data_IF_671835994925
#
_entry.id   IF_671835994925
#
_cell.length_a   1.000
_cell.length_b   1.000
_cell.length_c   1.000
_cell.angle_alpha   90.00
_cell.angle_beta   90.00
_cell.angle_gamma   90.00
#
_symmetry.space_group_name_H-M   'P 1'
#
loop_
_entity.id
_entity.type
_entity.pdbx_description
1 polymer ?
#
# COMPACT_ATOMS: atom_id res chain seq x y z
N UNK A 1 33.75 -44.96 -22.12
CA UNK A 1 34.65 -43.98 -22.52
C UNK A 1 32.90 -42.90 -23.63
N UNK A 2 32.77 -43.19 -24.24
CA UNK A 2 31.49 -43.34 -24.92
C UNK A 2 30.14 -42.45 -24.41
N UNK A 3 29.55 -43.87 -23.83
CA UNK A 3 28.88 -43.43 -22.83
C UNK A 3 28.64 -42.39 -21.55
N UNK A 4 29.94 -42.18 -21.43
CA UNK A 4 30.26 -41.16 -20.17
C UNK A 4 29.75 -39.73 -20.66
N UNK A 5 30.58 -39.93 -22.18
CA UNK A 5 30.83 -38.27 -22.92
C UNK A 5 28.83 -37.78 -23.23
N UNK A 6 28.39 -39.08 -23.72
CA UNK A 6 26.91 -39.05 -24.14
C UNK A 6 26.24 -38.65 -22.87
N UNK A 7 26.18 -39.28 -21.91
CA UNK A 7 25.71 -38.80 -20.41
C UNK A 7 26.17 -37.19 -20.18
N UNK A 8 27.49 -36.46 -20.25
CA UNK A 8 27.68 -35.35 -20.15
C UNK A 8 27.21 -34.78 -20.74
N UNK A 9 27.14 -34.71 -22.20
CA UNK A 9 26.74 -33.48 -23.17
C UNK A 9 24.91 -33.69 -23.20
N UNK A 10 24.50 -34.47 -22.28
CA UNK A 10 23.04 -34.77 -22.37
C UNK A 10 22.30 -33.39 -21.54
N UNK A 11 23.49 -33.89 -20.24
CA UNK A 11 23.71 -33.50 -19.24
C UNK A 11 23.71 -31.60 -19.20
N UNK A 12 24.43 -31.36 -19.92
CA UNK A 12 25.46 -30.03 -20.08
C UNK A 12 23.94 -29.03 -20.58
N UNK A 13 23.37 -30.55 -21.92
CA UNK A 13 22.18 -29.25 -22.75
C UNK A 13 20.87 -29.20 -21.64
N UNK A 14 20.73 -29.92 -20.56
CA UNK A 14 19.56 -30.07 -19.60
C UNK A 14 19.89 -28.52 -18.79
N UNK A 15 21.20 -28.62 -18.43
CA UNK A 15 21.52 -27.81 -17.65
C UNK A 15 21.48 -26.20 -18.44
N UNK A 16 22.18 -26.24 -19.51
CA UNK A 16 21.49 -25.11 -20.27
C UNK A 16 19.66 -24.52 -20.61
N UNK A 17 19.07 -25.45 -20.95
CA UNK A 17 17.72 -25.46 -20.42
C UNK A 17 16.91 -25.06 -19.65
N UNK A 18 18.07 -25.58 -18.63
CA UNK A 18 16.87 -25.09 -16.68
C UNK A 18 17.79 -23.40 -16.85
N UNK A 19 18.81 -23.39 -17.09
CA UNK A 19 19.60 -21.61 -16.96
C UNK A 19 19.14 -20.52 -17.53
N UNK A 20 18.63 -21.34 -19.07
CA UNK A 20 17.73 -20.12 -20.10
C UNK A 20 16.78 -20.40 -19.93
N UNK A 21 16.18 -20.95 -19.16
CA UNK A 21 14.33 -21.17 -19.10
C UNK A 21 14.29 -20.03 -17.26
N UNK A 22 15.50 -20.22 -16.87
CA UNK A 22 15.25 -19.52 -15.25
C UNK A 22 15.62 -18.11 -15.86
N UNK A 23 16.20 -17.46 -16.51
CA UNK A 23 17.08 -16.55 -17.20
C UNK A 23 15.73 -15.88 -17.67
N UNK A 24 14.95 -16.48 -19.09
CA UNK A 24 13.48 -16.12 -19.61
C UNK A 24 12.32 -15.99 -18.53
N UNK A 25 12.40 -17.02 -17.30
CA UNK A 25 11.34 -16.64 -16.62
C UNK A 25 11.68 -15.42 -15.54
N UNK A 26 12.61 -15.15 -15.14
CA UNK A 26 13.19 -14.13 -14.48
C UNK A 26 13.02 -12.71 -15.08
N UNK A 27 13.49 -12.43 -16.69
CA UNK A 27 13.72 -11.71 -16.97
C UNK A 27 12.30 -11.32 -17.51
N UNK A 28 11.37 -12.41 -18.27
CA UNK A 28 10.00 -12.19 -18.68
C UNK A 28 8.71 -12.54 -18.24
N UNK A 29 8.65 -13.23 -17.17
CA UNK A 29 7.85 -13.57 -16.33
C UNK A 29 7.35 -13.26 -15.07
N UNK A 30 8.72 -12.89 -14.46
CA UNK A 30 8.77 -12.24 -13.12
C UNK A 30 8.08 -10.72 -13.47
N UNK A 31 7.32 -10.19 -12.86
CA UNK A 31 6.70 -8.82 -12.59
C UNK A 31 7.41 -8.13 -11.54
N UNK A 32 8.13 -7.17 -11.82
CA UNK A 32 8.82 -6.23 -10.96
C UNK A 32 7.57 -5.67 -9.88
N UNK A 33 7.77 -5.83 -8.46
CA UNK A 33 7.23 -5.73 -7.55
C UNK A 33 7.01 -3.73 -7.55
N UNK A 34 5.91 -3.78 -6.70
CA UNK A 34 5.90 -2.30 -6.66
C UNK A 34 4.71 -2.39 -4.92
N UNK A 35 5.39 -2.31 -3.51
CA UNK A 35 5.32 -1.99 -2.61
C UNK A 35 4.89 -0.47 -2.11
N UNK A 36 3.53 -0.37 -1.48
CA UNK A 36 3.01 0.36 -1.32
C UNK A 36 1.94 0.47 0.08
N UNK A 37 2.49 0.90 1.06
CA UNK A 37 2.13 0.96 2.05
C UNK A 37 0.83 1.91 2.45
N UNK A 38 -0.36 1.83 2.71
CA UNK A 38 -1.87 3.01 3.06
C UNK A 38 -2.37 2.25 4.19
N UNK A 39 -3.40 3.30 4.29
CA UNK A 39 -4.20 2.78 5.60
C UNK A 39 -5.28 2.52 5.17
N UNK A 40 -5.64 1.29 6.51
CA UNK A 40 -6.53 0.29 6.57
C UNK A 40 -7.78 0.97 5.82
N UNK A 41 -7.99 2.22 6.46
CA UNK A 41 -9.59 3.00 5.45
C UNK A 41 -9.18 3.05 4.53
N UNK A 42 -8.12 3.92 3.86
CA UNK A 42 -8.17 3.51 2.13
C UNK A 42 -8.48 2.43 1.76
N UNK A 43 -7.91 1.14 2.02
CA UNK A 43 -7.64 -0.09 1.29
C UNK A 43 -9.04 -0.73 1.52
N UNK A 44 -9.90 -0.37 2.53
CA UNK A 44 -11.10 -1.05 2.98
C UNK A 44 -12.31 -0.50 1.98
N UNK A 45 -12.06 0.56 1.04
CA UNK A 45 -13.10 1.55 0.32
C UNK A 45 -13.33 0.77 -1.08
N UNK A 46 -11.85 -0.30 -1.24
CA UNK A 46 -12.06 -0.81 -2.51
C UNK A 46 -11.42 -0.27 -3.38
N UNK A 47 -11.21 1.27 -3.90
CA UNK A 47 -10.31 1.95 -4.63
C UNK A 47 -9.43 1.51 -5.14
N UNK A 48 -8.35 1.20 -3.99
CA UNK A 48 -7.21 0.78 -4.44
C UNK A 48 -7.10 -0.71 -5.29
N UNK A 49 -7.94 -1.60 -5.06
CA UNK A 49 -7.96 -2.68 -6.34
C UNK A 49 -8.57 -1.95 -7.59
N UNK A 50 -9.21 -1.33 -7.63
CA UNK A 50 -9.46 -0.87 -8.83
C UNK A 50 -8.36 0.06 -9.40
N UNK A 51 -7.79 0.58 -8.92
CA UNK A 51 -6.46 1.26 -9.49
C UNK A 51 -5.41 0.32 -9.99
N UNK A 52 -5.53 -0.69 -9.03
CA UNK A 52 -4.09 -1.53 -9.72
C UNK A 52 -4.60 -2.26 -10.82
N UNK A 53 -5.95 -2.55 -10.74
CA UNK A 53 -6.23 -3.23 -11.87
C UNK A 53 -6.00 -3.15 -13.32
N UNK A 54 -6.70 -1.44 -13.40
CA UNK A 54 -6.18 -0.36 -14.40
C UNK A 54 -4.91 -0.22 -14.75
N UNK A 55 -3.79 0.02 -13.63
CA UNK A 55 -2.53 0.01 -13.69
C UNK A 55 -1.67 -0.39 -14.17
N UNK A 56 -1.92 -2.12 -14.11
CA UNK A 56 -1.21 -3.44 -14.31
C UNK A 56 -1.93 -3.93 -15.21
N UNK A 57 -2.59 -3.19 -16.06
CA UNK A 57 -3.34 -3.85 -17.43
C UNK A 57 -2.48 -3.35 -18.47
N UNK A 58 -1.75 -2.60 -18.19
CA UNK A 58 -0.80 -1.24 -19.34
C UNK A 58 0.38 -1.43 -18.77
N UNK A 59 0.42 -1.77 -17.31
CA UNK A 59 1.85 -1.87 -17.10
C UNK A 59 2.68 -2.93 -16.31
N UNK A 60 3.63 -3.56 -16.75
CA UNK A 60 4.23 -5.02 -16.29
C UNK A 60 4.46 -4.79 -15.10
N UNK A 61 3.62 -4.78 -13.82
CA UNK A 61 4.67 -4.59 -12.29
C UNK A 61 3.50 -4.91 -11.52
N UNK A 62 3.75 -5.61 -10.60
CA UNK A 62 2.91 -5.88 -9.30
C UNK A 62 2.77 -5.29 -8.32
N UNK A 63 1.60 -4.51 -8.25
CA UNK A 63 0.89 -3.41 -7.02
C UNK A 63 0.90 -3.93 -5.89
N UNK A 64 1.32 -3.99 -4.71
CA UNK A 64 1.35 -4.97 -3.35
C UNK A 64 0.77 -3.66 -2.15
N UNK A 65 -0.36 -4.03 -2.11
CA UNK A 65 -0.80 -2.61 -0.90
C UNK A 65 -0.69 -3.50 0.38
N UNK A 66 -0.19 -2.76 1.26
CA UNK A 66 -0.04 -3.28 2.78
C UNK A 66 -0.88 -2.12 3.70
N UNK A 67 -1.89 -2.44 3.87
CA UNK A 67 -2.85 -1.67 4.90
C UNK A 67 -2.58 -1.89 6.23
N UNK A 68 -2.45 -0.77 6.55
CA UNK A 68 -1.96 -0.19 8.28
C UNK A 68 -2.50 0.99 8.92
N UNK A 69 -1.68 1.37 10.25
CA UNK A 69 -2.62 2.71 10.69
C UNK A 69 -1.28 3.93 9.95
N UNK A 70 -2.37 5.37 9.65
CA UNK A 70 -0.81 6.11 9.11
C UNK A 70 0.06 5.96 10.00
N UNK A 71 0.30 6.18 11.55
CA UNK A 71 1.70 6.20 11.84
C UNK A 71 2.74 5.07 11.41
N UNK A 72 2.29 3.83 11.56
CA UNK A 72 2.81 2.39 10.80
C UNK A 72 3.26 3.11 9.14
N UNK A 73 2.37 3.11 8.57
CA UNK A 73 2.62 3.39 6.98
C UNK A 73 4.30 4.34 6.96
N UNK A 74 4.06 5.93 7.47
CA UNK A 74 5.01 6.60 7.98
C UNK A 74 6.70 5.64 8.01
N UNK A 75 6.23 5.24 9.63
CA UNK A 75 7.13 4.37 10.32
C UNK A 75 7.86 3.53 9.25
N UNK A 76 7.34 2.28 8.56
CA UNK A 76 7.66 1.55 7.05
C UNK A 76 8.39 2.13 6.28
N UNK A 77 7.79 3.09 5.80
CA UNK A 77 8.62 4.04 5.06
C UNK A 77 10.10 4.83 5.05
N UNK A 78 9.77 5.58 6.77
CA UNK A 78 11.39 5.96 6.88
C UNK A 78 12.10 4.74 6.65
N UNK A 79 12.13 3.35 7.28
CA UNK A 79 12.70 1.96 7.33
C UNK A 79 13.22 1.32 5.81
N UNK A 80 12.64 2.36 4.70
CA UNK A 80 12.88 1.74 3.26
C UNK A 80 11.76 1.01 3.19
N UNK A 81 10.99 -0.09 3.88
CA UNK A 81 10.47 -1.38 3.75
C UNK A 81 9.29 -1.67 2.74
N UNK A 82 8.63 0.07 1.69
CA UNK A 82 7.94 0.01 1.25
C UNK A 82 8.62 1.15 -0.12
N UNK A 83 7.80 1.23 -1.43
CA UNK A 83 8.92 2.16 -2.29
C UNK A 83 7.55 3.40 -2.29
N UNK A 84 6.65 3.63 -1.77
CA UNK A 84 5.32 4.04 -1.87
C UNK A 84 4.73 4.48 -0.75
N UNK A 85 3.63 5.24 0.00
CA UNK A 85 2.87 5.75 0.68
C UNK A 85 1.32 6.63 0.31
N UNK A 86 0.27 5.80 0.71
CA UNK A 86 -0.99 6.66 0.19
C UNK A 86 -1.16 6.65 1.52
N UNK A 87 -1.31 8.18 2.03
CA UNK A 87 -1.99 8.10 3.36
C UNK A 87 -2.86 9.87 3.20
N UNK A 88 -3.54 9.89 4.55
CA UNK A 88 -4.32 10.85 4.21
C UNK A 88 -4.27 11.97 5.63
N UNK A 89 -2.66 11.97 6.32
CA UNK A 89 -2.67 13.09 7.25
C UNK A 89 -1.50 14.22 6.84
N UNK A 90 -1.97 15.21 6.52
CA UNK A 90 -0.97 16.05 5.97
C UNK A 90 -0.40 16.45 7.28
N UNK A 91 -0.43 16.68 8.30
CA UNK A 91 0.68 16.95 8.94
C UNK A 91 1.80 15.83 9.52
N UNK A 92 1.34 14.55 9.70
CA UNK A 92 2.29 13.35 8.98
C UNK A 92 3.16 13.76 7.85
N UNK A 93 2.69 13.78 6.69
CA UNK A 93 3.14 13.68 5.57
C UNK A 93 4.18 14.94 5.42
N UNK A 94 3.88 16.19 5.88
CA UNK A 94 4.63 17.65 6.18
C UNK A 94 6.02 16.88 6.76
N UNK A 95 5.99 16.57 7.96
CA UNK A 95 7.26 15.71 8.85
C UNK A 95 8.01 14.62 8.33
N UNK A 96 7.17 14.20 7.40
CA UNK A 96 7.95 12.75 6.66
C UNK A 96 8.67 13.61 5.44
N UNK A 97 8.40 14.63 5.10
CA UNK A 97 8.98 15.06 3.41
C UNK A 97 9.99 15.94 4.15
N UNK A 98 10.05 17.22 5.46
CA UNK A 98 10.93 17.89 6.33
C UNK A 98 11.85 17.39 6.77
N UNK A 99 11.74 16.02 7.54
CA UNK A 99 13.08 15.28 7.73
C UNK A 99 13.58 14.93 6.16
N UNK A 100 12.97 14.52 5.35
CA UNK A 100 13.94 14.07 4.29
C UNK A 100 13.96 12.88 3.94
N UNK A 101 12.35 12.05 4.43
CA UNK A 101 12.25 10.92 4.27
C UNK A 101 11.32 10.29 3.14
N UNK A 102 10.60 11.52 2.41
CA UNK A 102 9.19 11.62 1.53
C UNK A 102 10.00 12.40 0.27
N UNK A 103 9.99 12.07 -1.04
CA UNK A 103 9.85 13.12 -2.35
C UNK A 103 8.37 12.77 -2.94
N UNK A 104 8.46 13.99 -4.13
CA UNK A 104 7.54 13.95 -5.20
C UNK A 104 6.24 13.69 -4.04
N UNK A 105 5.64 14.35 -3.94
CA UNK A 105 4.47 14.15 -3.54
C UNK A 105 3.15 14.67 -4.13
N UNK A 106 2.29 13.91 -4.22
CA UNK A 106 1.10 14.50 -4.88
C UNK A 106 -0.03 14.10 -4.47
N UNK A 107 -1.18 14.91 -4.76
CA UNK A 107 -2.51 14.69 -4.07
C UNK A 107 -3.50 14.20 -5.08
N UNK A 108 -4.03 13.23 -5.04
CA UNK A 108 -4.77 12.32 -5.95
C UNK A 108 -6.46 12.03 -5.67
N UNK A 109 -6.76 12.32 -4.91
CA UNK A 109 -8.10 12.43 -4.31
C UNK A 109 -8.50 13.09 -3.06
N UNK A 110 -9.78 13.56 -2.65
CA UNK A 110 -10.06 13.87 -1.56
C UNK A 110 -11.57 13.38 -1.25
N UNK A 111 -11.94 13.49 0.05
CA UNK A 111 -13.45 13.05 0.24
C UNK A 111 -13.63 14.38 1.69
N UNK A 112 -15.21 14.00 2.31
CA UNK A 112 -15.50 14.38 3.21
C UNK A 112 -15.45 13.39 4.36
N UNK A 113 -15.10 13.73 5.35
CA UNK A 113 -15.84 12.82 6.57
C UNK A 113 -17.33 13.70 6.83
N UNK A 114 -18.44 13.43 7.75
CA UNK A 114 -19.65 13.49 7.96
C UNK A 114 -19.80 13.20 9.40
N UNK A 115 -20.14 14.17 10.19
CA UNK A 115 -20.77 13.81 11.77
C UNK A 115 -21.92 13.11 11.52
N UNK A 116 -22.80 12.01 11.27
CA UNK A 116 -23.91 11.16 11.30
C UNK A 116 -24.45 11.52 12.42
N UNK A 117 -25.62 11.34 12.53
CA UNK A 117 -26.46 11.21 13.92
C UNK A 117 -28.23 10.87 13.74
N UNK A 118 -28.67 10.71 14.45
CA UNK A 118 -30.20 10.16 14.82
C UNK A 118 -31.26 11.37 13.69
N UNK A 119 -31.88 11.03 13.02
CA UNK A 119 -32.42 12.20 12.01
C UNK A 119 -33.45 12.86 12.68
N UNK A 120 -33.76 12.61 13.97
CA UNK A 120 -34.35 13.84 14.97
C UNK A 120 -33.57 15.04 15.55
N UNK A 121 -32.02 14.66 15.42
CA UNK A 121 -31.04 15.61 15.91
C UNK A 121 -31.00 16.34 17.07
N UNK A 122 -31.22 15.41 18.19
CA UNK A 122 -31.69 16.29 19.28
C UNK A 122 -30.66 16.88 19.79
N UNK A 123 -29.01 17.00 19.67
CA UNK A 123 -28.43 18.17 19.77
C UNK A 123 -28.41 18.99 19.18
N UNK A 124 -29.23 19.23 17.67
CA UNK A 124 -29.33 20.14 16.89
C UNK A 124 -28.36 21.00 16.50
N UNK A 125 -27.36 19.80 15.76
CA UNK A 125 -26.50 20.02 14.80
C UNK A 125 -26.61 20.42 14.06
N UNK A 126 -27.39 19.72 13.05
CA UNK A 126 -28.05 20.06 11.66
C UNK A 126 -27.34 21.59 10.89
N UNK A 127 -26.31 21.55 9.61
CA UNK A 127 -26.50 22.75 9.05
C UNK A 127 -25.35 23.89 9.82
N UNK A 128 -24.63 23.18 10.99
CA UNK A 128 -23.50 23.96 11.66
C UNK A 128 -22.50 23.59 10.83
N UNK A 129 -21.39 24.40 11.39
CA UNK A 129 -19.99 24.37 11.13
C UNK A 129 -19.63 22.54 11.78
N UNK A 130 -18.34 21.86 11.81
CA UNK A 130 -18.01 20.67 12.49
C UNK A 130 -17.45 21.45 14.39
N UNK A 131 -16.99 22.57 14.62
CA UNK A 131 -16.77 22.92 15.55
C UNK A 131 -17.56 23.41 16.36
N UNK A 132 -18.63 24.04 15.78
CA UNK A 132 -20.02 24.04 16.41
C UNK A 132 -21.06 23.17 16.52
N UNK A 133 -21.24 22.22 16.34
CA UNK A 133 -21.80 21.05 16.41
C UNK A 133 -21.11 20.17 17.15
N UNK A 134 -19.50 20.12 17.66
CA UNK A 134 -19.25 19.11 18.56
C UNK A 134 -19.20 19.88 19.61
N UNK A 135 -19.35 21.45 19.91
CA UNK A 135 -19.61 22.23 21.18
C UNK A 135 -21.49 21.93 21.55
N UNK A 136 -22.23 21.56 20.75
CA UNK A 136 -23.66 21.75 20.99
C UNK A 136 -23.42 19.83 21.68
N UNK A 137 -22.76 19.01 20.80
CA UNK A 137 -22.55 17.31 21.18
C UNK A 137 -22.37 17.55 22.25
N UNK A 138 -21.60 18.18 22.83
CA UNK A 138 -21.35 18.34 24.78
C UNK A 138 -21.89 18.55 25.04
N UNK A 139 -22.49 19.84 25.13
CA UNK A 139 -23.98 20.39 25.65
C UNK A 139 -25.21 19.87 25.87
N UNK A 140 -25.08 19.00 24.44
CA UNK A 140 -26.47 17.63 24.84
C UNK A 140 -25.91 16.75 25.27
N UNK A 141 -24.51 16.31 26.12
CA UNK A 141 -23.95 14.84 26.20
C UNK A 141 -24.35 14.83 27.72
N UNK A 142 -23.69 16.41 28.32
CA UNK A 142 -23.67 16.50 29.83
C UNK A 142 -25.29 16.62 30.34
N UNK A 143 -26.29 16.47 29.77
CA UNK A 143 -27.39 16.63 30.27
C UNK A 143 -28.23 15.13 29.94
N UNK A 144 -27.43 14.05 29.25
CA UNK A 144 -27.97 12.71 29.22
C UNK A 144 -27.05 12.00 29.77
N UNK A 145 -28.00 10.63 29.88
CA UNK A 145 -27.32 9.50 30.66
C UNK A 145 -27.08 8.18 30.53
N UNK A 146 -27.00 8.40 28.56
CA UNK A 146 -26.76 7.53 27.41
C UNK A 146 -25.89 7.57 26.82
N UNK A 147 -25.01 6.91 25.83
CA UNK A 147 -24.48 7.67 24.98
C UNK A 147 -24.44 9.03 24.03
N UNK A 148 -23.78 9.37 23.33
CA UNK A 148 -24.00 10.43 22.79
C UNK A 148 -23.02 10.54 21.78
N UNK A 149 -21.93 9.86 22.15
CA UNK A 149 -20.39 10.39 20.65
C UNK A 149 -20.14 9.06 20.84
N UNK A 150 -20.03 8.18 19.69
CA UNK A 150 -19.16 6.88 19.73
C UNK A 150 -18.13 7.48 18.46
N UNK A 151 -16.94 6.93 19.26
CA UNK A 151 -15.48 6.95 18.40
C UNK A 151 -15.21 5.69 18.32
N UNK A 152 -14.12 5.89 17.17
CA UNK A 152 -13.23 4.90 16.88
C UNK A 152 -12.27 4.40 17.87
N UNK A 153 -11.84 4.99 18.81
CA UNK A 153 -10.71 4.56 19.65
C UNK A 153 -9.70 3.65 19.30
N UNK A 154 -9.31 3.66 18.04
CA UNK A 154 -8.32 2.40 17.81
C UNK A 154 -6.93 3.19 16.92
N UNK A 155 -6.24 4.59 17.10
CA UNK A 155 -5.49 4.90 16.13
C UNK A 155 -5.53 5.26 14.63
N UNK A 156 -6.93 4.45 14.50
CA UNK A 156 -6.83 4.99 12.57
C UNK A 156 -6.54 6.48 12.54
N UNK A 157 -6.80 6.77 10.62
CA UNK A 157 -7.17 8.42 10.56
C UNK A 157 -8.04 9.15 10.82
N UNK A 158 -8.97 8.53 10.46
CA UNK A 158 -10.39 8.94 11.53
C UNK A 158 -10.72 9.16 13.26
N UNK A 159 -10.14 8.44 13.61
CA UNK A 159 -9.67 9.16 15.18
C UNK A 159 -9.28 9.84 15.51
N UNK A 160 -7.57 9.62 14.41
CA UNK A 160 -6.77 11.16 14.33
C UNK A 160 -7.42 12.46 14.17
N UNK A 161 -8.29 12.27 13.01
CA UNK A 161 -9.12 13.30 12.69
C UNK A 161 -10.41 13.72 13.56
N UNK A 162 -10.73 12.80 14.47
CA UNK A 162 -11.62 12.95 15.73
C UNK A 162 -10.94 14.25 16.55
N UNK A 163 -10.09 13.22 16.95
CA UNK A 163 -8.77 14.06 17.90
C UNK A 163 -8.67 15.75 17.66
N UNK A 164 -8.52 15.65 16.51
CA UNK A 164 -7.97 17.52 15.71
C UNK A 164 -9.20 17.90 15.81
N UNK A 165 -10.56 17.69 15.31
CA UNK A 165 -11.56 18.01 15.72
C UNK A 165 -12.22 18.65 17.05
N UNK A 166 -11.91 17.69 17.76
CA UNK A 166 -12.23 17.97 19.50
C UNK A 166 -11.50 19.28 20.21
N UNK A 167 -9.65 18.96 19.85
CA UNK A 167 -8.66 20.33 19.70
C UNK A 167 -8.76 21.59 19.04
N UNK A 168 -9.67 21.57 18.05
CA UNK A 168 -10.37 22.67 17.14
C UNK A 168 -10.94 23.40 18.18
N UNK A 169 -12.50 22.52 18.31
CA UNK A 169 -13.53 23.04 19.66
C UNK A 169 -13.29 23.26 20.49
N UNK A 170 -11.59 23.54 21.19
CA UNK A 170 -11.44 23.79 22.22
C UNK A 170 -11.01 23.08 23.35
N UNK A 171 -12.07 21.49 22.81
CA UNK A 171 -12.14 20.13 24.16
C UNK A 171 -10.41 19.91 24.59
N UNK A 172 -9.98 19.43 25.25
CA UNK A 172 -8.71 18.29 25.14
C UNK A 172 -9.65 17.04 25.40
N UNK A 173 -8.92 15.72 24.20
CA UNK A 173 -9.21 14.84 24.06
C UNK A 173 -9.31 13.47 25.37
N UNK A 174 -8.11 13.69 25.88
CA UNK A 174 -8.06 13.16 27.32
C UNK A 174 -9.47 14.04 28.82
N UNK A 175 -10.11 14.66 28.37
CA UNK A 175 -11.03 15.03 28.89
C UNK A 175 -12.59 14.50 28.38
N UNK A 176 -12.65 14.60 27.14
CA UNK A 176 -13.73 14.10 26.16
C UNK A 176 -13.74 12.90 26.85
N UNK A 177 -12.71 12.07 26.49
CA UNK A 177 -12.57 10.74 26.43
C UNK A 177 -13.43 9.90 28.02
N UNK A 178 -13.55 10.74 28.76
CA UNK A 178 -13.66 10.80 30.08
C UNK A 178 -14.86 10.61 31.01
N UNK A 179 -16.30 11.77 29.50
CA UNK A 179 -17.38 11.76 30.16
C UNK A 179 -18.25 10.53 29.56
N UNK A 180 -19.35 10.49 30.87
CA UNK A 180 -20.10 9.53 30.82
C UNK A 180 -20.52 8.74 29.28
N UNK A 181 -21.06 10.01 28.49
CA UNK A 181 -22.16 10.25 27.60
C UNK A 181 -20.80 9.69 26.01
N UNK A 182 -19.46 9.70 26.28
CA UNK A 182 -18.63 9.14 25.38
C UNK A 182 -18.44 7.57 25.43
N UNK A 183 -18.45 7.15 24.28
CA UNK A 183 -18.05 5.87 24.22
C UNK A 183 -16.87 5.32 23.22
N UNK A 184 -15.40 4.86 23.54
CA UNK A 184 -14.84 4.37 22.43
C UNK A 184 -14.84 3.13 22.06
N UNK A 185 -15.01 2.90 20.44
CA UNK A 185 -15.65 1.50 20.59
C UNK A 185 -14.14 0.18 20.42
N UNK A 186 -13.05 1.13 20.07
CA UNK A 186 -11.59 0.36 19.99
C UNK A 186 -11.47 -0.35 18.64
N UNK A 187 -12.34 -0.33 17.33
CA UNK A 187 -12.76 -0.85 16.33
C UNK A 187 -13.37 -0.25 14.78
N UNK A 188 -13.24 -0.88 13.70
CA UNK A 188 -13.42 -0.37 12.72
C UNK A 188 -14.57 0.71 12.34
N UNK A 189 -14.49 1.33 11.64
CA UNK A 189 -16.13 2.28 11.10
C UNK A 189 -17.25 1.32 11.24
N UNK A 190 -17.29 0.61 10.40
CA UNK A 190 -18.51 -0.50 10.27
C UNK A 190 -19.42 -0.72 11.63
N UNK A 191 -18.71 -1.13 12.55
CA UNK A 191 -18.46 -1.51 14.04
C UNK A 191 -19.47 -0.25 14.66
N UNK A 192 -18.71 0.98 14.51
CA UNK A 192 -18.46 2.22 15.06
C UNK A 192 -20.01 2.57 14.50
N UNK A 193 -20.44 2.78 13.53
CA UNK A 193 -21.79 3.13 12.69
C UNK A 193 -22.88 2.46 13.46
N UNK A 194 -23.13 0.78 12.97
CA UNK A 194 -23.75 0.24 13.77
C UNK A 194 -23.85 0.36 15.48
N UNK A 195 -22.87 0.80 16.02
CA UNK A 195 -23.11 1.09 17.74
C UNK A 195 -23.58 1.96 17.60
N UNK A 196 -23.55 3.31 16.61
CA UNK A 196 -24.20 4.67 16.85
C UNK A 196 -25.49 4.41 16.16
N UNK A 197 -25.56 3.65 15.48
CA UNK A 197 -27.62 3.25 15.86
C UNK A 197 -28.04 2.83 17.11
N UNK A 198 -27.71 1.59 17.60
CA UNK A 198 -27.96 1.17 18.60
C UNK A 198 -28.37 1.87 19.50
N UNK A 199 -27.18 2.63 20.15
CA UNK A 199 -27.63 3.99 20.87
C UNK A 199 -28.16 5.37 20.65
N UNK A 200 -28.26 5.37 19.25
CA UNK A 200 -29.06 6.40 18.63
C UNK A 200 -28.11 7.57 18.36
N UNK A 201 -26.83 7.80 18.64
CA UNK A 201 -25.94 8.48 19.22
C UNK A 201 -25.18 8.81 18.06
N UNK A 202 -24.22 9.95 18.03
CA UNK A 202 -23.47 10.66 16.63
C UNK A 202 -22.13 10.05 16.59
N UNK A 203 -21.80 9.93 15.63
CA UNK A 203 -20.15 9.59 15.26
C UNK A 203 -19.69 10.47 13.83
N UNK A 204 -18.35 10.29 13.93
CA UNK A 204 -17.74 11.00 12.97
C UNK A 204 -17.06 10.00 12.11
N UNK A 205 -18.07 9.75 10.58
CA UNK A 205 -17.91 8.90 9.91
C UNK A 205 -17.41 9.60 8.56
N UNK A 206 -16.60 8.27 7.92
CA UNK A 206 -15.94 8.59 6.38
C UNK A 206 -17.23 7.96 5.32
N UNK A 207 -17.50 8.87 4.98
CA UNK A 207 -18.95 8.94 3.67
C UNK A 207 -18.89 7.37 2.65
N UNK A 208 -17.64 7.34 2.47
CA UNK A 208 -17.59 5.80 1.52
C UNK A 208 -18.08 4.52 2.25
N UNK A 209 -17.32 4.70 3.93
CA UNK A 209 -17.99 4.02 4.93
C UNK A 209 -19.73 3.90 4.94
N UNK A 210 -19.96 4.96 5.69
CA UNK A 210 -21.27 5.27 5.64
C UNK A 210 -22.19 5.20 4.69
N UNK A 211 -22.18 5.56 3.53
CA UNK A 211 -23.14 4.97 1.81
C UNK A 211 -22.95 3.69 2.25
N UNK A 212 -22.01 3.04 1.88
CA UNK A 212 -21.76 1.42 2.00
C UNK A 212 -23.02 0.75 3.12
N UNK A 213 -23.06 1.51 4.53
CA UNK A 213 -24.16 0.75 5.41
C UNK A 213 -25.46 1.03 4.97
N UNK A 214 -25.16 2.68 4.95
CA UNK A 214 -26.99 3.22 4.05
C UNK A 214 -27.50 2.10 3.46
N UNK A 215 -26.79 2.04 2.02
CA UNK A 215 -27.00 0.71 1.04
C UNK A 215 -27.23 -0.10 1.14
N UNK A 216 -26.61 -0.46 2.49
CA UNK A 216 -27.08 -2.45 3.19
C UNK A 216 -28.03 -2.54 4.12
N UNK A 217 -28.33 -1.18 4.38
CA UNK A 217 -30.29 -1.00 5.30
C UNK A 217 -29.29 -1.24 6.67
N UNK A 218 -28.22 -0.93 6.69
CA UNK A 218 -27.47 -1.69 8.78
C UNK A 218 -27.13 -0.07 8.81
N UNK A 219 -27.82 0.92 8.87
CA UNK A 219 -27.52 2.29 9.48
C UNK A 219 -28.91 3.08 8.74
N UNK A 220 -29.53 3.54 9.74
CA UNK A 220 -30.89 4.41 9.38
C UNK A 220 -30.13 6.31 9.64
N UNK A 221 -28.88 6.56 10.46
CA UNK A 221 -28.16 7.74 10.64
C UNK A 221 -28.40 8.00 9.52
N UNK A 222 -28.21 9.98 9.95
CA UNK A 222 -27.98 10.73 8.65
C UNK A 222 -27.06 11.71 8.81
N UNK A 223 -25.98 11.88 7.46
CA UNK A 223 -25.01 12.97 7.76
C UNK A 223 -25.77 14.25 8.58
N UNK A 224 -25.09 15.01 9.68
CA UNK A 224 -26.05 16.09 9.98
C UNK A 224 -24.95 16.98 9.52
N UNK A 225 -23.70 16.96 9.94
CA UNK A 225 -22.75 17.97 9.53
C UNK A 225 -21.87 17.39 8.48
N UNK A 226 -21.74 17.96 7.21
CA UNK A 226 -20.72 17.18 6.03
C UNK A 226 -19.94 18.37 5.12
N UNK A 227 -19.35 18.22 4.48
CA UNK A 227 -18.68 18.67 3.17
C UNK A 227 -18.33 20.61 3.91
N UNK A 228 -17.42 20.54 5.21
CA UNK A 228 -17.04 21.56 5.49
C UNK A 228 -16.10 21.36 5.39
N UNK A 229 -15.00 22.80 5.14
CA UNK A 229 -13.76 22.58 5.66
C UNK A 229 -12.29 21.64 6.24
N UNK A 230 -13.28 21.71 7.72
CA UNK A 230 -12.88 20.89 8.81
C UNK A 230 -13.07 19.22 8.47
N UNK A 231 -13.94 18.92 7.76
CA UNK A 231 -14.17 17.44 7.52
C UNK A 231 -13.42 17.17 6.06
N UNK A 232 -12.48 18.11 5.46
CA UNK A 232 -12.14 17.60 4.40
C UNK A 232 -10.82 16.65 4.47
N UNK A 233 -10.90 15.62 3.79
CA UNK A 233 -9.65 14.43 4.08
C UNK A 233 -8.84 14.43 2.35
N UNK A 234 -7.81 14.69 2.89
CA UNK A 234 -7.09 14.81 1.38
C UNK A 234 -5.98 13.67 1.42
N UNK A 235 -6.14 12.82 0.48
CA UNK A 235 -5.37 11.68 -0.48
C UNK A 235 -4.32 12.15 -0.87
N UNK A 236 -2.63 11.81 -0.27
CA UNK A 236 -1.53 11.96 -0.95
C UNK A 236 -1.01 10.58 -1.26
N UNK A 237 -0.19 10.51 -1.76
CA UNK A 237 0.78 9.85 -2.42
C UNK A 237 2.57 10.33 -2.63
N UNK A 238 3.18 9.51 -1.69
CA UNK A 238 4.80 10.32 -1.53
C UNK A 238 5.78 9.06 -2.05
N UNK A 239 6.61 9.14 -2.97
CA UNK A 239 7.41 8.08 -2.59
C UNK A 239 8.46 8.53 -1.85
N UNK A 240 9.25 7.03 -1.51
CA UNK A 240 10.20 6.77 -0.72
C UNK A 240 11.57 7.56 -1.03
N UNK A 241 12.35 8.09 -0.42
CA UNK A 241 13.33 8.63 -0.95
C UNK A 241 15.01 7.65 -1.40
N UNK A 242 15.16 7.84 -2.44
CA UNK A 242 15.94 6.86 -3.34
C UNK A 242 17.43 7.32 -2.61
N UNK A 243 17.34 8.45 -2.35
CA UNK A 243 19.01 8.63 -1.83
C UNK A 243 19.19 8.48 -0.20
N UNK A 244 17.89 7.83 0.36
CA UNK A 244 18.22 7.17 1.58
C UNK A 244 17.64 5.95 1.77
N UNK A 245 17.35 4.94 0.59
CA UNK A 245 16.69 4.21 0.65
C UNK A 245 17.26 3.54 -1.47
N UNK A 246 18.67 3.09 -1.34
CA UNK A 246 19.10 2.53 -2.68
C UNK A 246 18.61 1.61 -3.69
N UNK A 247 17.51 0.71 -2.81
CA UNK A 247 17.35 -0.53 -3.75
C UNK A 247 15.73 -0.74 -3.44
N UNK A 248 15.08 0.60 -3.38
CA UNK A 248 13.43 0.91 -3.32
C UNK A 248 13.04 0.85 -4.94
N UNK A 249 12.00 0.67 -5.33
CA UNK A 249 11.38 0.39 -6.94
C UNK A 249 11.21 2.33 -6.88
N UNK A 250 11.44 3.22 -6.75
CA UNK A 250 11.39 4.53 -7.44
C UNK A 250 10.84 5.08 -8.43
N UNK A 251 11.44 4.64 -9.24
CA UNK A 251 10.52 4.40 -10.44
C UNK A 251 9.33 3.75 -10.91
N UNK A 252 8.72 2.91 -10.30
CA UNK A 252 7.93 2.15 -10.35
C UNK A 252 6.69 2.93 -9.55
N UNK A 253 7.14 3.88 -8.32
CA UNK A 253 6.42 4.85 -7.62
C UNK A 253 5.90 5.73 -8.10
N UNK A 254 7.26 6.50 -9.07
CA UNK A 254 6.70 7.50 -9.71
C UNK A 254 5.61 7.28 -10.41
N UNK A 255 5.79 6.08 -11.35
CA UNK A 255 4.81 5.47 -12.51
C UNK A 255 3.45 5.70 -12.42
N UNK A 256 3.45 4.70 -10.84
CA UNK A 256 2.18 4.89 -10.16
C UNK A 256 1.61 6.19 -9.60
N UNK A 257 1.98 6.76 -9.24
CA UNK A 257 1.82 8.54 -8.91
C UNK A 257 1.59 9.09 -10.16
N UNK A 258 1.78 8.84 -11.10
CA UNK A 258 2.09 10.11 -12.20
C UNK A 258 0.30 8.88 -12.70
N UNK A 259 0.17 7.93 -12.96
CA UNK A 259 -1.20 7.07 -13.30
C UNK A 259 -2.28 7.64 -12.53
N UNK A 260 -2.03 7.84 -10.89
CA UNK A 260 -2.60 8.19 -10.03
C UNK A 260 -3.49 9.90 -10.34
N UNK A 261 -2.19 10.63 -11.13
CA UNK A 261 -3.23 12.06 -11.48
C UNK A 261 -2.84 11.98 -13.00
N UNK A 262 -3.11 11.59 -13.44
CA UNK A 262 -3.49 11.21 -14.82
C UNK A 262 -5.29 11.08 -15.55
N UNK A 263 -5.21 11.86 -16.51
CA UNK A 263 -7.12 12.16 -16.77
C UNK A 263 -7.82 10.16 -16.45
N UNK A 264 -6.85 8.84 -16.79
CA UNK A 264 -7.44 7.90 -16.55
C UNK A 264 -7.91 7.41 -15.19
N UNK A 265 -6.42 7.81 -14.36
CA UNK A 265 -6.43 7.61 -12.78
C UNK A 265 -7.51 8.45 -12.17
N UNK A 266 -7.83 9.82 -12.51
CA UNK A 266 -8.40 10.56 -12.13
C UNK A 266 -10.44 10.06 -12.31
N UNK A 267 -10.28 9.73 -13.51
CA UNK A 267 -11.70 9.40 -14.50
C UNK A 267 -12.41 8.36 -13.14
N UNK A 268 -11.58 7.06 -12.68
CA UNK A 268 -11.19 5.98 -12.34
C UNK A 268 -11.77 6.08 -10.85
N UNK A 269 -11.02 7.15 -10.33
CA UNK A 269 -11.20 8.33 -8.70
C UNK A 269 -12.62 8.51 -8.86
N UNK A 270 -13.06 9.48 -9.40
CA UNK A 270 -14.52 10.27 -9.50
C UNK A 270 -15.81 9.08 -9.95
N UNK A 271 -15.89 8.18 -10.85
CA UNK A 271 -16.72 6.99 -11.07
C UNK A 271 -16.61 6.35 -9.81
N UNK A 272 -15.41 5.99 -9.15
CA UNK A 272 -15.89 5.13 -7.76
C UNK A 272 -16.79 5.23 -7.27
N UNK A 273 -17.69 4.24 -7.25
CA UNK A 273 -18.80 4.40 -6.47
C UNK A 273 -20.08 4.86 -6.53
N UNK A 274 -20.12 5.76 -8.01
CA UNK A 274 -21.52 6.65 -8.35
C UNK A 274 -22.39 5.23 -8.52
N UNK A 275 -21.86 3.86 -9.21
CA UNK A 275 -23.35 3.16 -8.96
C UNK A 275 -23.64 2.18 -8.00
N UNK A 276 -22.83 2.25 -6.98
CA UNK A 276 -23.38 1.84 -5.69
C UNK A 276 -24.46 2.76 -4.86
N UNK A 277 -24.10 4.21 -4.75
CA UNK A 277 -24.56 5.01 -3.91
C UNK A 277 -24.95 6.14 -4.34
N UNK A 278 -25.46 6.49 -6.00
CA UNK A 278 -26.10 7.52 -6.51
C UNK A 278 -24.87 8.81 -6.76
N UNK A 279 -23.46 8.85 -5.87
CA UNK A 279 -22.54 9.80 -5.81
C UNK A 279 -21.09 9.45 -5.71
N UNK A 280 -20.20 9.59 -6.64
CA UNK A 280 -19.26 9.05 -5.93
C UNK A 280 -18.20 9.16 -5.01
N UNK A 281 -17.63 7.96 -4.14
CA UNK A 281 -16.82 7.86 -2.96
C UNK A 281 -16.25 8.97 -3.13
N UNK A 282 -15.57 9.43 -3.82
CA UNK A 282 -13.87 9.86 -3.81
C UNK A 282 -14.31 11.20 -5.21
N UNK A 283 -13.42 11.99 -4.97
CA UNK A 283 -13.35 13.31 -6.44
C UNK A 283 -11.80 13.13 -6.65
N UNK A 284 -11.88 13.61 -7.16
CA UNK A 284 -10.51 13.76 -7.92
C UNK A 284 -9.36 14.89 -8.13
N UNK A 285 -8.16 15.03 -7.35
CA UNK A 285 -7.82 16.36 -6.76
C UNK A 285 -7.55 17.23 -8.15
N UNK A 286 -6.33 15.92 -8.89
CA UNK A 286 -5.07 16.24 -9.64
C UNK A 286 -5.52 17.77 -10.52
N UNK A 287 -6.71 17.95 -11.52
CA UNK A 287 -7.32 18.83 -12.25
C UNK A 287 -7.95 19.69 -11.42
N UNK A 288 -8.45 19.86 -10.56
CA UNK A 288 -8.85 20.90 -9.52
C UNK A 288 -7.66 21.98 -8.65
N UNK A 289 -6.51 21.10 -8.47
CA UNK A 289 -5.22 21.51 -8.15
C UNK A 289 -4.25 22.06 -9.39
N UNK A 290 -4.79 21.81 -10.55
CA UNK A 290 -3.89 22.06 -11.37
C UNK A 290 -4.12 23.22 -12.10
N UNK A 291 -5.13 23.70 -12.19
CA UNK A 291 -6.15 24.80 -12.62
C UNK A 291 -6.07 25.89 -11.66
N UNK A 292 -5.74 26.96 -12.24
CA UNK A 292 -6.13 28.11 -11.03
C UNK A 292 -7.62 28.09 -10.78
N UNK A 293 -8.05 27.40 -10.06
CA UNK A 293 -9.26 27.31 -10.21
C UNK A 293 -9.71 27.93 -9.09
N UNK A 294 -11.17 28.32 -9.00
CA UNK A 294 -11.76 29.33 -8.18
C UNK A 294 -12.76 28.57 -7.59
N UNK A 295 -13.06 26.99 -7.29
CA UNK A 295 -13.66 26.05 -6.34
C UNK A 295 -13.20 26.15 -5.41
N UNK A 296 -14.18 26.64 -4.20
CA UNK A 296 -13.78 26.76 -3.04
C UNK A 296 -13.33 25.43 -1.72
N UNK A 297 -13.21 24.18 -2.81
CA UNK A 297 -12.82 22.73 -2.43
C UNK A 297 -11.16 23.05 -2.46
N UNK A 298 -10.99 23.56 -3.61
CA UNK A 298 -9.18 23.57 -4.14
C UNK A 298 -8.67 24.55 -3.22
N UNK A 299 -9.34 25.72 -2.99
CA UNK A 299 -9.00 27.02 -1.90
C UNK A 299 -8.52 26.08 -0.74
N UNK A 300 -9.49 25.62 -0.31
CA UNK A 300 -9.36 24.25 1.24
C UNK A 300 -8.20 23.45 1.21
N UNK A 301 -8.31 22.67 -0.04
CA UNK A 301 -7.08 21.59 -0.42
C UNK A 301 -5.89 22.33 0.07
N UNK A 302 -5.69 23.70 -0.85
CA UNK A 302 -4.45 24.38 -0.54
C UNK A 302 -4.01 25.01 0.89
N UNK A 303 -5.36 24.95 1.88
CA UNK A 303 -5.40 25.99 2.95
C UNK A 303 -4.56 24.61 3.81
N UNK A 304 -4.91 23.27 3.80
CA UNK A 304 -5.09 22.33 4.64
C UNK A 304 -4.15 21.23 4.50
N UNK A 305 -3.75 21.43 2.88
CA UNK A 305 -2.60 20.22 2.42
C UNK A 305 -1.62 20.55 2.00
N UNK A 306 -1.44 21.58 1.72
CA UNK A 306 0.37 22.71 1.51
C UNK A 306 0.88 22.86 2.30
N UNK A 307 2.33 22.26 2.06
CA UNK A 307 3.32 22.80 2.97
C UNK A 307 3.85 23.92 2.27
N UNK A 308 4.43 25.44 3.04
CA UNK A 308 4.57 26.02 2.42
C UNK A 308 4.31 26.72 1.34
N UNK A 309 2.71 26.68 1.19
CA UNK A 309 2.17 26.98 0.03
C UNK A 309 2.54 26.11 -1.51
N UNK A 310 3.08 24.97 -0.85
CA UNK A 310 3.12 23.90 -2.10
C UNK A 310 3.22 22.47 -1.97
N UNK A 311 2.53 22.11 -3.22
CA UNK A 311 1.66 20.67 -2.87
C UNK A 311 3.44 19.60 -2.66
N UNK A 312 4.40 19.73 -3.45
CA UNK A 312 5.33 19.10 -3.27
C UNK A 312 6.95 20.08 -2.98
N UNK A 313 7.17 20.23 -1.69
CA UNK A 313 8.46 20.98 -1.30
C UNK A 313 9.24 21.25 -2.32
N UNK A 314 9.86 22.76 -2.52
CA UNK A 314 11.43 22.35 -4.01
C UNK A 314 12.73 22.04 -3.17
N UNK A 315 12.55 21.20 -1.79
CA UNK A 315 13.84 20.59 -0.98
C UNK A 315 13.47 19.17 -1.28
N UNK A 316 12.72 18.73 -1.79
CA UNK A 316 12.03 17.36 -1.68
C UNK A 316 11.52 16.92 -3.43
N UNK A 317 12.18 17.46 -4.37
CA UNK A 317 12.21 16.99 -6.00
C UNK A 317 13.55 16.18 -5.85
N UNK A 318 13.68 15.44 -6.86
CA UNK A 318 14.20 14.98 -7.41
C UNK A 318 14.82 14.53 -8.69
N UNK A 319 16.07 14.72 -9.69
CA UNK A 319 15.91 15.35 -11.02
C UNK A 319 15.17 14.86 -12.08
N UNK A 320 14.30 13.88 -12.30
CA UNK A 320 13.65 13.37 -13.02
C UNK A 320 12.38 14.29 -13.01
N UNK A 321 11.76 14.97 -11.86
CA UNK A 321 10.16 15.23 -11.70
C UNK A 321 10.91 16.95 -11.59
N UNK A 322 11.38 17.89 -12.50
CA UNK A 322 11.37 19.12 -12.38
C UNK A 322 10.00 19.55 -12.12
N UNK A 323 9.89 20.63 -11.23
CA UNK A 323 8.80 21.81 -10.97
C UNK A 323 7.43 20.87 -10.12
N UNK A 324 7.38 19.45 -10.05
CA UNK A 324 7.46 18.35 -9.65
C UNK A 324 5.51 18.40 -10.79
N UNK A 325 6.03 18.31 -11.84
CA UNK A 325 5.49 18.13 -13.38
C UNK A 325 5.38 16.99 -13.72
N UNK A 326 4.83 16.08 -13.27
CA UNK A 326 4.77 14.49 -13.90
C UNK A 326 4.21 14.79 -15.33
N UNK A 327 4.49 15.29 -16.14
CA UNK A 327 4.63 15.95 -17.38
C UNK A 327 5.46 14.96 -18.16
N UNK A 328 5.22 13.91 -18.70
CA UNK A 328 5.16 12.89 -19.79
C UNK A 328 6.39 11.64 -19.13
N UNK A 329 5.36 10.95 -18.55
CA UNK A 329 5.56 9.32 -19.03
C UNK A 329 4.19 8.38 -19.20
N UNK A 330 3.25 9.03 -20.08
CA UNK A 330 2.52 8.77 -20.68
C UNK A 330 3.29 8.13 -22.26
N UNK A 331 3.29 7.25 -22.55
CA UNK A 331 3.53 6.33 -24.03
C UNK A 331 5.23 7.06 -24.15
N UNK A 332 6.20 5.60 -23.54
CA UNK A 332 7.17 4.79 -24.17
C UNK A 332 6.32 3.93 -24.41
N UNK A 333 6.62 3.80 -25.49
CA UNK A 333 6.18 2.35 -26.44
C UNK A 333 7.28 1.45 -25.60
N UNK A 334 6.76 -0.18 -25.16
CA UNK A 334 8.22 -1.05 -24.98
C UNK A 334 9.24 -0.70 -25.61
N UNK A 335 10.44 -0.43 -25.56
CA UNK A 335 11.70 -0.07 -26.40
C UNK A 335 11.49 -1.53 -27.11
N UNK A 336 11.54 -1.36 -28.51
CA UNK A 336 12.02 -2.48 -29.48
C UNK A 336 13.10 -3.46 -28.95
N UNK A 337 12.24 -4.94 -28.61
CA UNK A 337 13.38 -5.97 -28.10
C UNK A 337 14.75 -5.88 -28.78
N UNK A 338 14.85 -5.31 -30.41
CA UNK A 338 16.55 -5.19 -30.15
C UNK A 338 17.25 -3.56 -29.37
N UNK A 339 16.68 -2.95 -29.33
CA UNK A 339 17.24 -2.30 -28.41
C UNK A 339 17.54 -2.10 -26.45
N UNK A 340 16.43 -3.66 -26.62
CA UNK A 340 16.55 -3.99 -25.00
C UNK A 340 17.84 -5.00 -25.00
N UNK A 341 17.78 -5.83 -26.01
CA UNK A 341 18.85 -6.78 -26.22
C UNK A 341 20.63 -5.66 -26.13
N UNK A 342 20.28 -4.82 -27.32
CA UNK A 342 21.46 -3.77 -27.47
C UNK A 342 22.07 -3.38 -26.12
N UNK A 343 21.40 -3.01 -25.24
CA UNK A 343 21.09 -2.07 -24.06
C UNK A 343 21.69 -3.45 -22.54
N UNK A 344 21.65 -4.75 -23.00
CA UNK A 344 22.08 -5.59 -21.99
C UNK A 344 23.44 -5.99 -22.54
N UNK A 345 23.34 -5.97 -24.00
CA UNK A 345 24.74 -6.37 -24.39
C UNK A 345 25.77 -4.89 -23.93
N UNK A 346 24.98 -3.24 -23.78
CA UNK A 346 26.15 -2.56 -23.36
C UNK A 346 26.15 -2.65 -21.61
N UNK A 347 25.40 -2.71 -20.83
CA UNK A 347 25.63 -2.88 -19.60
C UNK A 347 26.44 -4.01 -19.69
N UNK A 348 26.71 -5.55 -20.01
CA UNK A 348 27.49 -6.50 -19.59
C UNK A 348 28.71 -5.82 -20.38
N UNK A 349 28.76 -5.08 -21.20
CA UNK A 349 30.15 -4.42 -22.31
C UNK A 349 31.00 -3.39 -21.21
N UNK A 350 30.27 -2.71 -20.48
CA UNK A 350 30.22 -1.75 -20.14
C UNK A 350 30.37 -1.71 -18.43
N UNK A 351 30.57 -3.33 -18.10
CA UNK A 351 31.12 -3.74 -16.27
C UNK A 351 30.08 -3.09 -15.53
N UNK A 352 28.71 -2.98 -15.73
CA UNK A 352 27.83 -2.18 -14.64
C UNK A 352 28.36 -3.23 -13.18
N UNK A 353 28.29 -2.28 -12.38
CA UNK A 353 28.68 -3.39 -11.24
C UNK A 353 27.82 -3.91 -10.57
N UNK A 354 26.61 -3.30 -10.47
CA UNK A 354 25.16 -4.29 -9.99
C UNK A 354 24.57 -5.19 -10.51
N UNK A 355 25.25 -5.22 -12.00
CA UNK A 355 24.65 -6.33 -13.08
C UNK A 355 25.89 -7.56 -12.73
N UNK A 356 26.73 -7.55 -12.54
CA UNK A 356 28.48 -8.13 -12.39
C UNK A 356 28.05 -8.99 -10.71
N UNK A 357 27.74 -7.92 -10.16
CA UNK A 357 27.22 -8.29 -8.45
C UNK A 357 26.59 -9.23 -7.97
N UNK A 358 25.05 -9.18 -9.03
CA UNK A 358 23.85 -9.83 -9.04
C UNK A 358 24.48 -11.36 -9.64
N UNK A 359 24.56 -11.21 -10.69
CA UNK A 359 25.53 -12.24 -11.58
C UNK A 359 25.98 -12.87 -10.91
N UNK A 360 27.22 -12.79 -10.46
CA UNK A 360 28.43 -13.49 -9.44
C UNK A 360 28.04 -14.08 -8.03
N UNK A 361 27.11 -13.04 -7.57
CA UNK A 361 26.66 -13.63 -6.38
C UNK A 361 25.66 -14.88 -6.67
N UNK A 362 24.66 -14.61 -7.44
CA UNK A 362 23.63 -15.72 -7.79
C UNK A 362 24.83 -16.71 -8.17
N UNK A 363 25.57 -17.36 -9.19
CA UNK A 363 26.37 -17.91 -9.79
C UNK A 363 27.28 -18.35 -8.64
N UNK A 364 27.48 -17.74 -7.68
CA UNK A 364 28.30 -18.71 -6.37
C UNK A 364 27.37 -18.72 -5.91
N UNK A 365 26.16 -18.67 -4.78
CA UNK A 365 25.16 -19.11 -4.55
C UNK A 365 24.92 -20.75 -4.91
N UNK A 366 24.53 -20.21 -6.38
CA UNK A 366 23.93 -22.04 -7.05
C UNK A 366 24.99 -22.84 -7.08
N UNK A 367 26.23 -22.41 -7.44
CA UNK A 367 27.61 -22.88 -7.56
C UNK A 367 27.82 -23.60 -6.25
N UNK A 368 28.09 -23.34 -5.23
CA UNK A 368 28.58 -23.77 -3.59
C UNK A 368 27.41 -24.61 -3.65
N UNK A 369 26.31 -24.33 -3.83
CA UNK A 369 25.12 -25.41 -3.38
C UNK A 369 25.31 -26.68 -4.22
N UNK A 370 25.58 -26.39 -5.50
CA UNK A 370 25.97 -27.62 -6.14
C UNK A 370 27.05 -28.34 -5.99
N UNK A 371 28.01 -28.03 -5.94
CA UNK A 371 29.04 -28.93 -5.14
C UNK A 371 28.80 -29.46 -4.08
N UNK A 372 28.54 -28.76 -3.42
CA UNK A 372 28.02 -29.30 -1.41
C UNK A 372 27.15 -30.40 -1.84
N UNK A 373 25.80 -30.44 -2.82
CA UNK A 373 24.95 -31.52 -3.48
C UNK A 373 25.63 -32.52 -3.95
N UNK A 374 26.15 -32.33 -4.74
CA UNK A 374 27.61 -33.28 -5.25
C UNK A 374 28.42 -34.55 -4.64
N UNK A 375 28.98 -33.82 -3.50
CA UNK A 375 30.16 -34.04 -2.84
C UNK A 375 29.05 -34.89 -1.62
N UNK A 376 28.00 -34.44 -1.24
CA UNK A 376 27.44 -35.60 -0.09
C UNK A 376 26.45 -36.45 -1.14
N UNK A 377 25.63 -35.97 -2.18
CA UNK A 377 24.73 -36.72 -2.35
C UNK A 377 25.29 -37.79 -3.28
N UNK A 378 26.85 -38.00 -3.96
CA UNK A 378 26.80 -38.71 -4.85
C UNK A 378 27.32 -40.06 -3.77
N UNK A 379 27.83 -39.63 -3.13
CA UNK A 379 28.80 -41.16 -1.91
C UNK A 379 27.53 -41.36 -1.17
N UNK A 380 26.55 -41.17 -0.80
CA UNK A 380 25.04 -41.60 -0.15
C UNK A 380 24.63 -42.26 -1.04
N UNK A 381 24.14 -41.80 -2.55
CA UNK A 381 24.06 -42.36 -3.83
C UNK A 381 24.39 -43.75 -3.86
N UNK A 382 25.42 -43.82 -4.13
CA UNK A 382 26.57 -44.66 -4.49
C UNK A 382 26.20 -45.99 -3.31
N UNK A 383 26.52 -45.67 -2.21
CA UNK A 383 25.91 -46.29 -1.02
C UNK A 383 24.70 -46.97 -0.90
N UNK A 384 23.66 -46.39 -1.18
CA UNK A 384 22.34 -46.61 -1.15
C UNK A 384 22.45 -47.88 -2.31
N UNK A 385 22.66 -47.70 -3.44
CA UNK A 385 23.00 -48.64 -4.86
C UNK A 385 23.21 -49.77 -4.49
N UNK A 386 25.02 -49.68 -4.39
CA UNK A 386 26.21 -50.96 -4.03
C UNK A 386 25.66 -51.72 -2.91
N UNK A 387 25.59 -51.01 -1.88
CA UNK A 387 25.25 -51.92 -0.59
C UNK A 387 23.44 -52.48 -0.11
N UNK A 388 23.60 -53.54 0.24
CA UNK A 388 22.69 -54.14 0.75
C UNK A 388 22.20 -53.97 2.08
N UNK A 389 21.38 -52.92 2.96
CA UNK A 389 21.13 -52.96 4.32
C UNK A 389 20.04 -52.92 4.99
N UNK A 390 20.00 -53.28 6.35
CA UNK A 390 18.29 -53.21 6.50
C UNK A 390 17.56 -51.66 6.39
N UNK A 391 16.74 -52.10 5.85
CA UNK A 391 15.59 -50.44 5.44
C UNK A 391 16.20 -50.03 4.85
N UNK A 392 16.79 -50.36 2.99
CA UNK A 392 17.11 -49.92 2.19
C UNK A 392 15.66 -49.33 1.13
N UNK A 393 14.77 -50.56 1.12
CA UNK A 393 13.88 -50.42 0.36
C UNK A 393 12.93 -48.69 0.83
N UNK A 394 12.65 -48.67 2.33
CA UNK A 394 12.12 -47.33 3.02
C UNK A 394 13.05 -46.52 2.29
N UNK A 395 13.63 -46.30 2.72
CA UNK A 395 15.21 -45.09 2.69
C UNK A 395 15.13 -44.36 0.89
N UNK A 396 14.60 -46.33 0.17
CA UNK A 396 14.97 -45.42 -1.73
C UNK A 396 13.24 -44.70 -1.66
N UNK A 397 11.92 -45.82 -0.96
CA UNK A 397 10.54 -45.00 -1.21
C UNK A 397 10.92 -43.55 -0.78
N UNK A 398 11.36 -43.46 0.31
CA UNK A 398 11.42 -41.80 0.72
C UNK A 398 12.43 -40.54 -0.35
N UNK A 399 13.54 -40.94 -0.12
CA UNK A 399 14.00 -40.53 -1.52
C UNK A 399 13.54 -40.41 -2.91
N UNK A 400 12.62 -41.41 -3.44
CA UNK A 400 11.60 -41.11 -4.63
C UNK A 400 10.90 -40.05 -4.09
N UNK A 401 10.25 -40.42 -3.19
CA UNK A 401 9.16 -39.21 -2.82
C UNK A 401 9.03 -37.92 -2.62
N UNK A 402 10.50 -37.75 -2.39
CA UNK A 402 11.34 -36.04 -2.10
C UNK A 402 11.71 -36.14 -3.70
N UNK A 403 12.03 -36.76 -4.72
CA UNK A 403 12.10 -36.33 -6.18
C UNK A 403 11.32 -35.69 -6.68
N UNK A 404 9.81 -36.14 -6.18
CA UNK A 404 8.11 -35.75 -6.59
C UNK A 404 8.23 -34.15 -5.96
N UNK A 405 8.76 -33.64 -5.02
CA UNK A 405 8.58 -32.79 -3.80
C UNK A 405 8.48 -31.73 -4.75
N UNK A 406 7.38 -30.63 -5.34
CA UNK A 406 7.51 -29.05 -5.35
C UNK A 406 8.71 -28.39 -4.92
N UNK A 407 9.41 -28.35 -5.74
CA UNK A 407 10.89 -27.15 -5.18
C UNK A 407 10.01 -26.02 -4.54
N UNK A 408 9.19 -25.25 -5.10
CA UNK A 408 8.53 -24.21 -4.10
C UNK A 408 8.24 -24.86 -2.60
N UNK A 409 7.71 -25.67 -2.82
CA UNK A 409 7.33 -26.81 -1.41
C UNK A 409 8.19 -26.66 -0.74
N UNK A 410 9.58 -27.18 -1.11
CA UNK A 410 10.65 -27.28 -0.46
C UNK A 410 11.13 -26.32 0.19
N UNK A 411 11.19 -24.86 -0.94
CA UNK A 411 11.58 -24.04 -0.40
C UNK A 411 10.78 -23.09 0.41
N UNK A 412 9.64 -22.86 0.63
CA UNK A 412 8.70 -22.77 1.58
C UNK A 412 9.02 -23.33 3.28
N UNK A 413 9.41 -24.93 2.67
CA UNK A 413 9.52 -25.26 4.10
C UNK A 413 10.37 -24.64 4.85
N UNK A 414 11.49 -24.97 3.71
CA UNK A 414 13.03 -24.20 4.67
C UNK A 414 12.96 -22.69 4.81
N UNK A 415 12.48 -22.21 4.40
CA UNK A 415 12.02 -20.52 4.74
C UNK A 415 11.56 -20.56 5.98
N UNK A 416 10.45 -21.50 6.15
CA UNK A 416 9.54 -21.36 7.61
C UNK A 416 11.00 -21.78 8.72
N UNK A 417 11.39 -22.80 8.27
CA UNK A 417 12.62 -23.41 9.15
C UNK A 417 13.67 -22.24 9.72
N UNK A 418 14.09 -21.16 8.65
CA UNK A 418 15.31 -20.39 8.74
C UNK A 418 14.99 -19.24 8.61
N UNK A 419 13.54 -18.94 8.44
CA UNK A 419 13.25 -17.61 8.93
C UNK A 419 13.04 -16.92 9.99
N UNK A 420 13.24 -15.92 10.89
CA UNK A 420 13.30 -15.25 11.86
C UNK A 420 12.13 -15.78 12.43
N UNK A 421 11.20 -16.05 11.92
CA UNK A 421 9.67 -16.61 13.13
C UNK A 421 10.05 -18.18 13.05
N UNK A 422 10.89 -18.69 12.45
CA UNK A 422 11.39 -20.27 12.48
C UNK A 422 12.22 -21.00 13.60
N UNK A 423 11.62 -22.02 14.16
CA UNK A 423 12.53 -23.03 14.76
C UNK A 423 14.04 -22.80 14.66
N UNK A 424 14.48 -22.39 13.74
CA UNK A 424 16.47 -22.42 13.71
C UNK A 424 16.49 -21.03 13.30
N UNK A 425 15.94 -19.87 13.40
CA UNK A 425 17.19 -19.10 13.20
C UNK A 425 15.87 -17.77 12.62
#
# INVERSE_FOLDING_TARGET
METLTKMLTTSMLILAIILSGNIIYTEYIAKPQLLVATTTSLYDTGLLDALKRAYEAKNPVEVIFIPMGTGQVIENAKRGDVDLVLVHSPDLERLFLEEGHGVSRKIFAYNFFAIIGPEEDPAGILGLNATEALNQIVAYGETQNSKVWISRGDNSGTHMKEKSLWAKAGFSYAEIMLKPWYDSAGSGMGFVIMKAEEFSAYTLADMGTYLKYLKDGRTSLKPLVAETRELLNVYSAIAVNPKRHPNINFEGAISFIAFLVSDEGQRLIEDYGRSCCGQGLFYGAAKILASDSQLQVAQWIREYAFINGYECPPNTEIVATQNCTIHRWVEKPLPDPWEIIAKAFQLIMTGDQTVYQTTLLSLFISGTATVLAFFWGTPIAMMVALKPFKGKVLLKSLLNALVGMPTVALGLILYMIFSRSGPLG
#
